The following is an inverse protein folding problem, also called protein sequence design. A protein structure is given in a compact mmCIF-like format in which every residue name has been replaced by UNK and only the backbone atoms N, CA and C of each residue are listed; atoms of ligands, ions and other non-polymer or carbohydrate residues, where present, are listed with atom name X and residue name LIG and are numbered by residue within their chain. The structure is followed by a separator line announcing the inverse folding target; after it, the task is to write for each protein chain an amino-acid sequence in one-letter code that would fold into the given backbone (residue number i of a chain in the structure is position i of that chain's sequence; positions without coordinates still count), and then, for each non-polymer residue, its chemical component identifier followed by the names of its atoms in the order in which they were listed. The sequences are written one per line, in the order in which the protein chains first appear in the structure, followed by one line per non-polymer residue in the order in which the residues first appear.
data_IF_219278410827
#
_entry.id   IF_219278410827
#
_cell.length_a   1.000
_cell.length_b   1.000
_cell.length_c   1.000
_cell.angle_alpha   90.00
_cell.angle_beta   90.00
_cell.angle_gamma   90.00
#
_symmetry.space_group_name_H-M   'P 1'
#
loop_
_entity.id
_entity.type
_entity.pdbx_description
1 polymer ?
#
# COMPACT_ATOMS: atom_id res chain seq x y z
N UNK A 1 -18.04 14.06 6.88
CA UNK A 1 -17.25 13.41 7.37
C UNK A 1 -17.51 12.04 7.67
N UNK A 2 -16.94 11.27 6.24
CA UNK A 2 -17.34 9.90 5.99
C UNK A 2 -16.44 8.95 7.05
N UNK A 3 -15.59 9.10 7.87
CA UNK A 3 -14.81 8.60 8.81
C UNK A 3 -15.87 8.59 10.41
N UNK A 4 -17.00 9.22 10.53
CA UNK A 4 -17.62 9.45 11.59
C UNK A 4 -18.31 8.05 11.93
N UNK A 5 -19.02 8.11 13.12
CA UNK A 5 -19.44 7.06 13.95
C UNK A 5 -20.97 6.44 13.16
N UNK A 6 -21.76 7.53 12.22
CA UNK A 6 -22.46 7.36 11.62
C UNK A 6 -22.02 8.08 10.15
N UNK A 7 -22.31 7.39 9.42
CA UNK A 7 -21.15 7.70 7.69
C UNK A 7 -22.39 7.45 6.90
N UNK A 8 -23.20 7.12 6.89
CA UNK A 8 -24.49 6.88 5.93
C UNK A 8 -24.61 8.49 5.19
N UNK A 9 -24.48 8.20 4.12
CA UNK A 9 -24.83 9.59 3.24
C UNK A 9 -23.77 10.14 1.95
N UNK A 10 -23.79 11.14 1.61
CA UNK A 10 -22.62 11.65 0.45
C UNK A 10 -21.77 12.81 0.99
N UNK A 11 -20.43 12.44 0.89
CA UNK A 11 -19.45 13.03 1.24
C UNK A 11 -18.56 13.37 0.38
N UNK A 12 -17.40 14.46 0.26
CA UNK A 12 -16.35 14.41 -0.53
C UNK A 12 -15.22 13.34 0.01
N UNK A 13 -14.82 13.24 -0.98
CA UNK A 13 -13.77 11.49 -0.80
C UNK A 13 -12.49 12.14 -0.29
N UNK A 14 -12.04 11.67 1.06
CA UNK A 14 -10.86 11.79 1.28
C UNK A 14 -9.17 11.32 1.02
N UNK A 15 -8.85 12.59 0.67
CA UNK A 15 -7.72 12.04 -0.12
C UNK A 15 -6.24 12.37 0.66
N UNK A 16 -5.53 11.10 0.32
CA UNK A 16 -4.12 10.73 1.15
C UNK A 16 -3.07 11.62 0.09
N UNK A 17 -3.36 13.42 -0.08
CA UNK A 17 -2.80 14.79 -0.28
C UNK A 17 -1.99 15.35 0.94
N UNK A 18 -0.70 15.88 0.70
CA UNK A 18 -0.40 16.75 1.74
C UNK A 18 0.30 17.46 1.08
N UNK A 19 0.05 19.32 1.26
CA UNK A 19 1.00 20.33 0.36
C UNK A 19 1.08 19.69 -0.61
N UNK A 20 0.11 19.50 -1.27
CA UNK A 20 0.26 18.79 -3.03
C UNK A 20 0.50 18.01 -3.58
N UNK A 21 1.23 17.24 -2.42
CA UNK A 21 2.14 15.78 -2.64
C UNK A 21 0.85 14.61 -2.18
N UNK A 22 1.80 13.86 -3.06
CA UNK A 22 0.81 12.35 -2.40
C UNK A 22 1.86 12.07 -1.06
N UNK A 23 0.84 12.24 0.32
CA UNK A 23 1.07 11.96 1.15
C UNK A 23 1.47 10.58 1.22
N UNK A 24 2.70 9.59 0.92
CA UNK A 24 2.69 8.48 1.21
C UNK A 24 3.44 8.03 2.89
N UNK A 25 3.47 6.96 3.00
CA UNK A 25 4.23 6.98 4.21
C UNK A 25 5.55 7.05 4.40
N UNK A 26 6.13 7.05 3.33
CA UNK A 26 7.96 7.43 3.39
C UNK A 26 7.46 8.82 3.05
N UNK A 27 6.83 9.73 2.53
CA UNK A 27 6.82 10.84 2.98
C UNK A 27 6.06 11.62 3.92
N UNK A 28 5.25 10.77 4.35
CA UNK A 28 5.20 11.45 5.80
C UNK A 28 5.20 11.45 7.13
N UNK A 29 6.23 9.81 7.22
CA UNK A 29 6.68 9.83 8.34
C UNK A 29 8.08 9.37 8.22
N UNK A 30 8.71 8.51 7.34
CA UNK A 30 9.90 8.20 7.45
C UNK A 30 10.85 9.10 6.76
N UNK A 31 10.53 10.33 5.56
CA UNK A 31 11.31 11.38 4.99
C UNK A 31 11.85 12.54 6.68
N UNK A 32 10.70 12.28 8.03
CA UNK A 32 10.77 13.45 8.73
C UNK A 32 11.76 13.01 10.00
N UNK A 33 11.95 11.57 9.58
CA UNK A 33 13.33 10.80 10.54
C UNK A 33 14.49 10.31 10.11
N UNK A 34 14.85 10.07 9.00
CA UNK A 34 15.43 9.77 8.04
C UNK A 34 17.07 9.55 8.63
N UNK A 35 17.35 10.95 9.67
CA UNK A 35 18.49 11.29 9.85
C UNK A 35 18.62 10.85 11.12
N UNK A 36 17.63 10.21 12.03
CA UNK A 36 17.83 9.21 12.93
C UNK A 36 19.44 8.27 13.32
N UNK A 37 20.17 8.27 14.58
CA UNK A 37 20.99 7.68 14.85
C UNK A 37 20.85 6.43 14.87
N UNK A 38 19.25 6.23 15.39
CA UNK A 38 18.81 4.55 15.75
C UNK A 38 18.32 4.16 14.47
N UNK A 39 17.72 4.87 13.31
CA UNK A 39 17.63 4.03 12.10
C UNK A 39 18.09 4.14 11.10
N UNK A 40 18.15 2.87 10.51
CA UNK A 40 18.57 2.29 9.12
C UNK A 40 17.54 1.47 8.65
N UNK A 41 17.57 2.68 7.32
CA UNK A 41 16.98 2.16 5.91
C UNK A 41 17.63 1.08 4.83
N UNK A 42 17.26 -0.13 4.90
CA UNK A 42 17.91 -1.38 3.85
C UNK A 42 16.91 -1.09 2.77
N UNK A 43 17.14 -0.31 1.67
CA UNK A 43 16.34 -0.46 0.12
C UNK A 43 17.10 -1.44 -0.84
N UNK A 44 16.31 -1.92 -1.66
CA UNK A 44 16.56 -2.76 -2.59
C UNK A 44 17.05 -3.96 -1.68
N UNK A 45 16.02 -4.51 -0.67
CA UNK A 45 16.83 -5.57 -0.23
C UNK A 45 15.56 -6.20 0.09
N UNK A 46 15.23 -7.40 -0.56
CA UNK A 46 14.46 -8.65 -0.18
C UNK A 46 14.35 -9.35 0.56
N UNK A 47 13.54 -9.20 1.34
CA UNK A 47 13.40 -10.30 2.87
C UNK A 47 13.27 -11.75 2.09
N UNK A 48 13.95 -12.58 2.64
CA UNK A 48 14.10 -14.04 1.95
C UNK A 48 13.33 -14.75 3.50
N UNK A 49 13.69 -14.66 4.22
CA UNK A 49 12.99 -15.26 5.77
C UNK A 49 13.13 -15.16 6.62
N UNK A 50 12.05 -15.33 8.01
CA UNK A 50 12.86 -15.13 9.30
C UNK A 50 13.70 -16.00 9.80
N UNK A 51 14.29 -15.71 10.83
CA UNK A 51 15.28 -16.57 11.51
C UNK A 51 14.51 -17.15 13.07
N UNK A 52 15.13 -18.64 13.06
CA UNK A 52 14.14 -19.09 14.49
C UNK A 52 15.00 -19.60 15.63
N UNK A 53 14.86 -19.47 16.41
CA UNK A 53 15.56 -20.25 17.75
C UNK A 53 14.37 -21.08 18.26
N UNK A 54 14.02 -22.41 18.18
CA UNK A 54 13.02 -22.89 18.28
C UNK A 54 11.74 -22.53 17.75
N UNK A 55 10.89 -21.57 18.93
CA UNK A 55 9.55 -21.20 18.33
C UNK A 55 10.00 -19.51 18.10
N UNK A 56 10.97 -18.94 18.71
CA UNK A 56 11.18 -17.32 18.78
C UNK A 56 12.08 -16.80 17.50
N UNK A 57 11.53 -16.16 17.18
CA UNK A 57 11.70 -15.52 16.19
C UNK A 57 12.95 -14.25 16.52
N UNK A 58 14.03 -14.56 15.84
CA UNK A 58 15.23 -13.85 16.55
C UNK A 58 16.21 -13.11 15.49
N UNK A 59 15.21 -12.87 13.97
CA UNK A 59 15.73 -11.58 13.32
C UNK A 59 15.57 -12.28 12.08
N UNK A 60 15.78 -11.75 10.73
CA UNK A 60 15.79 -12.18 9.39
C UNK A 60 17.04 -12.32 8.23
N UNK A 61 16.38 -12.90 7.32
CA UNK A 61 17.49 -13.22 6.13
C UNK A 61 17.09 -11.76 4.88
N UNK A 62 17.60 -11.31 3.91
CA UNK A 62 17.62 -10.66 3.20
C UNK A 62 18.35 -10.85 2.18
N UNK A 63 18.21 -10.54 0.80
CA UNK A 63 18.71 -10.72 -0.31
C UNK A 63 19.33 -8.81 -0.99
N UNK A 64 20.01 -8.96 -0.96
CA UNK A 64 20.77 -7.34 -0.99
C UNK A 64 21.90 -7.59 -2.53
N UNK A 65 21.08 -7.56 -4.11
CA UNK A 65 21.66 -7.73 -5.04
C UNK A 65 21.83 -9.67 -5.13
N UNK A 66 23.17 -10.01 -5.10
CA UNK A 66 23.23 -11.28 -4.71
C UNK A 66 24.14 -11.69 -3.53
N UNK A 67 23.98 -10.74 -2.53
CA UNK A 67 24.63 -11.09 -0.70
C UNK A 67 23.01 -11.48 -0.51
N UNK A 68 23.54 -12.70 0.42
CA UNK A 68 22.25 -12.52 1.84
C UNK A 68 22.83 -12.36 3.04
N UNK A 69 22.46 -11.39 3.52
CA UNK A 69 22.63 -10.27 4.72
C UNK A 69 21.42 -11.02 6.25
N UNK A 70 22.19 -11.13 7.08
CA UNK A 70 21.47 -11.87 8.16
C UNK A 70 21.20 -10.81 9.10
N UNK A 71 20.29 -10.50 9.97
CA UNK A 71 20.05 -8.90 10.74
C UNK A 71 19.14 -9.91 11.87
N UNK A 72 19.83 -9.53 13.28
CA UNK A 72 19.38 -10.37 14.51
C UNK A 72 18.52 -8.95 14.95
N UNK A 73 17.21 -9.35 15.69
CA UNK A 73 16.34 -8.48 16.85
C UNK A 73 16.81 -8.37 17.81
N UNK A 74 16.66 -7.88 19.00
CA UNK A 74 16.88 -7.86 19.90
C UNK A 74 15.36 -7.83 20.77
N UNK A 75 14.43 -7.32 20.55
CA UNK A 75 13.21 -7.44 20.91
C UNK A 75 12.42 -7.83 19.99
N UNK A 76 11.61 -7.64 18.60
CA UNK A 76 10.92 -8.18 17.71
C UNK A 76 11.20 -8.15 16.38
N UNK A 77 10.24 -8.65 15.45
CA UNK A 77 10.60 -8.57 13.72
C UNK A 77 9.18 -8.40 13.64
N UNK A 78 8.62 -7.08 12.60
CA UNK A 78 7.44 -6.49 12.44
C UNK A 78 7.76 -6.80 10.79
N UNK A 79 6.74 -8.01 10.61
CA UNK A 79 6.61 -8.22 9.04
C UNK A 79 5.24 -7.12 8.55
N UNK A 80 5.77 -6.41 7.55
CA UNK A 80 4.61 -5.61 7.22
C UNK A 80 4.61 -5.44 4.76
N UNK A 81 4.82 -7.20 4.75
CA UNK A 81 5.13 -7.31 3.52
C UNK A 81 3.20 -6.99 2.60
N UNK A 82 2.72 -6.82 3.32
CA UNK A 82 1.30 -6.76 2.83
C UNK A 82 0.44 -8.18 2.64
N UNK A 83 -1.20 -8.01 2.07
CA UNK A 83 -1.43 -9.10 2.08
C UNK A 83 -1.24 -10.34 1.43
N UNK A 84 0.02 -10.49 0.72
CA UNK A 84 0.88 -11.26 -0.24
C UNK A 84 2.02 -11.36 0.24
N UNK A 85 2.54 -10.85 0.81
CA UNK A 85 4.30 -10.82 0.78
C UNK A 85 3.87 -11.47 2.25
N UNK A 86 3.33 -11.17 2.97
CA UNK A 86 3.84 -11.30 4.77
C UNK A 86 3.70 -12.47 4.97
N UNK A 87 2.58 -13.34 4.29
CA UNK A 87 2.43 -14.71 4.39
C UNK A 87 2.97 -15.60 3.17
N UNK A 88 3.64 -14.76 2.41
CA UNK A 88 5.24 -15.67 1.69
C UNK A 88 5.88 -15.58 2.51
N UNK A 89 6.47 -14.70 3.14
CA UNK A 89 7.56 -14.65 4.15
C UNK A 89 7.35 -15.25 5.60
N UNK A 90 6.17 -15.36 5.84
CA UNK A 90 5.73 -16.56 7.00
C UNK A 90 6.48 -18.00 7.01
N UNK A 91 5.41 -18.55 5.11
CA UNK A 91 6.07 -19.83 4.97
C UNK A 91 6.94 -20.01 4.27
N UNK A 92 7.70 -18.96 3.85
CA UNK A 92 8.95 -19.35 3.33
C UNK A 92 9.78 -19.21 4.61
N UNK A 93 9.56 -19.09 5.51
CA UNK A 93 10.01 -19.45 6.95
C UNK A 93 9.55 -20.62 7.59
N UNK A 94 8.82 -21.13 7.65
CA UNK A 94 8.14 -22.67 8.02
C UNK A 94 6.84 -21.88 8.75
N UNK A 95 6.43 -21.32 8.68
CA UNK A 95 4.89 -21.02 9.41
C UNK A 95 4.11 -21.05 8.06
N UNK A 96 3.21 -21.80 8.36
CA UNK A 96 2.14 -22.36 7.64
C UNK A 96 1.53 -23.54 7.59
N UNK A 97 0.44 -24.01 6.33
CA UNK A 97 -0.01 -25.31 6.43
C UNK A 97 1.66 -26.54 6.42
N UNK A 98 1.64 -27.29 7.27
CA UNK A 98 3.05 -28.47 7.86
C UNK A 98 3.13 -29.16 6.20
N UNK A 99 2.09 -30.02 5.58
CA UNK A 99 2.58 -30.15 4.74
C UNK A 99 2.63 -29.79 3.39
N UNK A 100 2.11 -28.68 3.32
CA UNK A 100 2.51 -27.37 2.19
C UNK A 100 4.08 -27.11 2.40
N UNK A 101 4.68 -26.56 3.38
CA UNK A 101 5.82 -26.32 4.10
C UNK A 101 6.68 -27.15 3.75
N UNK A 102 6.58 -28.28 4.05
CA UNK A 102 7.50 -30.14 3.97
C UNK A 102 7.28 -30.39 2.43
N UNK A 103 6.47 -30.48 1.35
CA UNK A 103 6.73 -30.45 0.26
C UNK A 103 7.51 -29.70 -0.66
N UNK A 104 7.84 -28.65 -0.15
CA UNK A 104 8.30 -27.56 -0.62
C UNK A 104 10.03 -27.50 0.02
N UNK A 105 10.27 -28.41 0.71
CA UNK A 105 11.82 -29.35 1.45
C UNK A 105 11.91 -27.81 2.56
N UNK A 106 11.09 -27.12 3.12
CA UNK A 106 11.34 -26.45 4.11
C UNK A 106 11.16 -27.13 5.30
N UNK A 107 11.79 -26.73 7.03
CA UNK A 107 11.40 -26.85 7.86
C UNK A 107 10.12 -26.41 8.38
N UNK A 108 9.33 -27.24 9.08
CA UNK A 108 8.05 -26.46 9.73
C UNK A 108 8.28 -26.15 10.90
N UNK A 109 8.17 -24.91 11.30
CA UNK A 109 8.75 -24.35 12.40
C UNK A 109 7.00 -23.84 13.20
N UNK A 110 6.43 -23.66 12.75
CA UNK A 110 4.69 -23.86 13.12
C UNK A 110 3.73 -24.29 12.28
N UNK A 111 2.98 -25.22 12.16
CA UNK A 111 1.97 -25.49 11.57
C UNK A 111 0.77 -24.70 11.91
N UNK A 112 0.30 -23.56 11.00
CA UNK A 112 -0.74 -22.87 11.18
C UNK A 112 -1.53 -22.81 9.67
N UNK A 113 -2.65 -23.28 9.52
CA UNK A 113 -2.60 -23.87 8.46
C UNK A 113 -3.68 -22.66 7.40
N UNK A 114 -4.06 -21.38 8.54
CA UNK A 114 -4.54 -20.37 7.61
C UNK A 114 -3.70 -19.36 7.48
N UNK A 115 -2.12 -19.33 7.58
CA UNK A 115 -1.49 -18.34 6.75
C UNK A 115 -1.47 -18.83 5.08
N UNK A 116 -1.90 -17.29 4.53
CA UNK A 116 -1.62 -17.58 3.37
C UNK A 116 -3.57 -18.08 2.92
N UNK A 117 -4.02 -18.03 3.46
CA UNK A 117 -5.48 -18.75 3.67
C UNK A 117 -6.62 -17.50 3.36
N UNK A 118 -8.07 -17.34 2.77
CA UNK A 118 -9.06 -16.77 2.95
C UNK A 118 -8.63 -15.44 2.40
N UNK A 119 -7.86 -15.06 1.55
CA UNK A 119 -7.33 -14.04 0.67
C UNK A 119 -8.92 -13.34 0.33
N UNK A 120 -9.34 -12.27 0.50
CA UNK A 120 -10.16 -11.54 0.18
C UNK A 120 -9.80 -10.33 -0.45
N UNK A 121 -10.92 -9.55 -1.67
CA UNK A 121 -10.55 -8.33 -1.81
C UNK A 121 -11.87 -7.61 -2.23
N UNK A 122 -12.22 -6.44 -2.64
CA UNK A 122 -13.52 -5.59 -2.86
C UNK A 122 -13.81 -6.07 -3.93
N UNK A 123 -15.41 -6.48 -3.78
CA UNK A 123 -15.85 -6.66 -5.01
C UNK A 123 -16.20 -4.98 -5.50
N UNK A 124 -15.62 -4.60 -7.11
CA UNK A 124 -15.86 -3.75 -7.75
C UNK A 124 -16.78 -3.46 -8.82
N UNK A 125 -17.57 -2.70 -9.06
CA UNK A 125 -18.56 -2.77 -10.23
C UNK A 125 -18.16 -1.12 -10.96
N UNK A 126 -17.88 -1.15 -11.91
CA UNK A 126 -18.01 0.49 -12.67
C UNK A 126 -18.84 0.19 -13.91
N UNK A 127 -19.64 1.46 -13.06
CA UNK A 127 -20.57 1.74 -14.31
C UNK A 127 -19.65 3.41 -14.81
N UNK A 128 -20.05 3.27 -16.31
CA UNK A 128 -19.40 4.07 -17.17
C UNK A 128 -20.68 5.22 -17.42
N UNK A 129 -20.56 6.41 -17.62
CA UNK A 129 -21.62 7.47 -18.27
C UNK A 129 -20.72 8.21 -19.32
N UNK A 130 -21.62 8.26 -20.32
CA UNK A 130 -20.89 10.17 -21.07
C UNK A 130 -21.88 11.27 -20.72
N UNK A 131 -21.19 12.14 -20.21
CA UNK A 131 -21.59 13.51 -19.90
C UNK A 131 -21.55 14.44 -20.93
N UNK A 132 -22.75 14.55 -21.28
CA UNK A 132 -23.07 15.62 -22.23
C UNK A 132 -22.73 17.31 -22.10
N UNK A 133 -22.24 17.30 -21.02
CA UNK A 133 -22.12 18.64 -20.30
C UNK A 133 -20.24 18.59 -19.57
N UNK A 134 -19.03 19.53 -20.22
CA UNK A 134 -17.56 19.06 -19.95
C UNK A 134 -17.67 19.17 -18.36
N UNK A 135 -18.44 18.62 -17.75
CA UNK A 135 -18.34 18.58 -16.40
C UNK A 135 -16.96 17.24 -15.43
N UNK A 136 -16.50 16.78 -16.59
CA UNK A 136 -15.36 15.80 -16.00
C UNK A 136 -14.32 16.05 -16.03
N UNK A 137 -12.51 15.74 -16.10
CA UNK A 137 -11.48 15.66 -16.15
C UNK A 137 -11.03 15.44 -17.86
N UNK A 138 -12.05 14.89 -18.56
CA UNK A 138 -12.59 14.84 -19.60
C UNK A 138 -11.97 15.92 -20.55
N UNK A 139 -12.62 16.47 -20.01
CA UNK A 139 -12.43 18.18 -20.60
C UNK A 139 -10.91 18.88 -20.86
N UNK A 140 -10.19 18.51 -20.15
CA UNK A 140 -8.62 18.90 -19.81
C UNK A 140 -7.47 18.09 -21.06
N UNK A 141 -7.86 16.77 -21.43
CA UNK A 141 -7.92 15.32 -21.44
C UNK A 141 -7.83 15.25 -22.87
N UNK A 142 -9.28 15.81 -23.56
CA UNK A 142 -9.71 15.64 -24.28
C UNK A 142 -9.84 16.47 -25.57
N UNK A 143 -9.28 16.30 -26.91
CA UNK A 143 -9.15 17.36 -27.75
C UNK A 143 -7.95 17.67 -28.60
N UNK A 144 -7.72 18.10 -29.65
CA UNK A 144 -6.80 19.05 -30.19
C UNK A 144 -5.37 19.82 -29.47
N UNK A 145 -6.29 20.22 -28.29
CA UNK A 145 -5.33 21.31 -27.02
C UNK A 145 -5.27 20.58 -26.12
N UNK A 146 -5.13 19.30 -25.59
CA UNK A 146 -5.04 18.64 -24.41
C UNK A 146 -3.77 18.62 -23.91
N UNK A 147 -2.60 18.65 -24.87
CA UNK A 147 -1.20 18.76 -24.43
C UNK A 147 -1.30 19.62 -23.87
N UNK A 148 -1.93 21.23 -24.17
CA UNK A 148 -1.29 22.64 -23.94
C UNK A 148 -2.07 22.67 -22.21
N UNK A 149 -3.44 21.62 -22.44
CA UNK A 149 -4.08 21.97 -21.51
C UNK A 149 -3.80 21.52 -19.97
N UNK A 150 -2.66 20.40 -20.12
CA UNK A 150 -2.38 19.22 -19.52
C UNK A 150 -0.92 19.96 -18.78
N UNK A 151 -0.31 20.88 -20.04
CA UNK A 151 0.99 21.82 -19.56
C UNK A 151 0.39 22.92 -18.48
N UNK A 152 -0.95 23.31 -18.83
CA UNK A 152 -0.90 24.55 -17.99
C UNK A 152 -1.52 24.03 -16.44
N UNK A 153 -2.21 22.78 -16.14
CA UNK A 153 -2.50 22.11 -15.46
C UNK A 153 -0.98 22.09 -14.34
N UNK A 154 0.07 21.47 -15.11
CA UNK A 154 0.99 20.66 -14.40
C UNK A 154 1.59 21.98 -14.36
N UNK A 155 2.10 23.26 -15.21
CA UNK A 155 2.71 24.80 -14.55
C UNK A 155 1.90 24.73 -13.23
N UNK A 156 0.32 24.99 -12.76
CA UNK A 156 -0.13 25.45 -12.02
C UNK A 156 -0.01 24.71 -11.34
N UNK A 157 0.12 23.53 -10.95
CA UNK A 157 0.44 22.94 -9.81
C UNK A 157 2.16 22.52 -9.51
N UNK A 158 3.08 23.31 -10.62
CA UNK A 158 4.04 23.60 -9.88
C UNK A 158 4.58 24.61 -9.17
N UNK A 159 3.43 25.79 -9.77
CA UNK A 159 3.98 26.49 -8.89
C UNK A 159 3.12 26.81 -7.38
N UNK A 160 1.64 26.41 -7.64
CA UNK A 160 0.74 27.01 -6.39
C UNK A 160 0.53 25.36 -5.38
N UNK A 161 0.74 24.36 -5.68
CA UNK A 161 0.43 22.94 -5.37
C UNK A 161 -1.01 22.53 -5.00
N UNK A 162 -1.98 23.40 -6.12
CA UNK A 162 -3.09 23.04 -5.67
C UNK A 162 -3.63 23.38 -7.53
N UNK A 163 -5.20 23.03 -7.63
CA UNK A 163 -6.43 23.05 -8.91
C UNK A 163 -5.87 21.37 -9.43
N UNK A 164 -6.52 21.17 -10.45
CA UNK A 164 -6.74 19.62 -10.79
C UNK A 164 -6.08 18.96 -11.12
N UNK A 165 -4.54 19.18 -10.93
CA UNK A 165 -3.04 18.32 -10.92
C UNK A 165 -2.90 17.96 -9.47
N UNK A 166 -3.84 17.79 -8.64
CA UNK A 166 -4.18 17.82 -7.50
C UNK A 166 -4.75 16.68 -6.48
N UNK A 167 -5.88 16.51 -8.02
CA UNK A 167 -6.95 15.76 -7.73
C UNK A 167 -6.40 14.47 -8.14
N UNK A 168 -7.28 13.29 -7.60
CA UNK A 168 -7.09 11.79 -7.70
C UNK A 168 -8.44 11.50 -8.40
N UNK A 169 -9.08 12.31 -9.24
CA UNK A 169 -10.37 11.83 -10.38
C UNK A 169 -11.61 11.38 -9.11
N UNK A 170 -11.37 11.16 -8.13
CA UNK A 170 -12.31 10.50 -7.15
C UNK A 170 -13.27 12.03 -6.07
N UNK A 171 -14.11 12.38 -6.60
CA UNK A 171 -14.55 13.74 -5.96
C UNK A 171 -15.65 13.22 -5.14
N UNK A 172 -16.34 12.40 -5.08
CA UNK A 172 -17.13 11.70 -3.70
C UNK A 172 -17.53 10.46 -3.48
N UNK A 173 -18.02 10.50 -2.77
CA UNK A 173 -18.07 9.15 -2.08
C UNK A 173 -19.90 9.34 -1.26
N UNK A 174 -20.44 7.87 -1.27
CA UNK A 174 -21.29 7.53 -0.28
C UNK A 174 -21.44 6.52 0.04
N UNK A 175 -21.82 6.25 1.46
CA UNK A 175 -22.19 4.95 1.98
C UNK A 175 -23.55 4.77 2.12
N UNK A 176 -24.35 4.05 1.87
CA UNK A 176 -26.13 3.77 1.29
C UNK A 176 -26.39 2.36 2.32
N UNK A 177 -27.40 2.13 3.00
CA UNK A 177 -27.79 1.14 3.09
C UNK A 177 -28.48 0.48 2.19
N UNK A 178 -28.99 -0.42 2.04
CA UNK A 178 -29.80 -1.34 1.43
C UNK A 178 -30.94 -1.72 1.76
N UNK A 179 -31.32 -2.24 3.05
CA UNK A 179 -32.14 -1.96 3.84
C UNK A 179 -32.42 -1.30 5.21
N UNK A 180 -33.32 -1.31 5.40
CA UNK A 180 -34.01 -0.26 6.67
C UNK A 180 -33.58 -1.02 8.12
#
# INVERSE_FOLDING_TARGET
DINQHDNEGFGPCPQTISKGYRASTSFSFLNPIKDRKNLTIATNSTTNKLLFEGSKCVGLEYLKGKEVVKVYADREVIVCGGAINSPQILQLSGIGKGDYIKKWGSKVVADLPGVGENLQDHLDVLSHYECTQPVTEAKYTAGGLAVFRMATILAQWMITKKGPGNDIGLSGVSFLKTDD
#
